data_IF_216582764450
#
_entry.id   IF_216582764450
#
_cell.length_a   1.000
_cell.length_b   1.000
_cell.length_c   1.000
_cell.angle_alpha   90.00
_cell.angle_beta   90.00
_cell.angle_gamma   90.00
#
_symmetry.space_group_name_H-M   'P 1'
#
loop_
_entity.id
_entity.type
_entity.pdbx_description
1 polymer ?
#
# COMPACT_ATOMS: atom_id res chain seq x y z
N UNK A 1 9.62 -7.16 7.40
CA UNK A 1 8.98 -7.45 5.50
C UNK A 1 10.11 -7.62 5.09
N UNK A 2 9.94 -9.20 3.96
CA UNK A 2 10.92 -9.42 2.62
C UNK A 2 10.88 -8.29 1.95
N UNK A 3 11.45 -8.05 1.12
CA UNK A 3 11.22 -7.03 0.29
C UNK A 3 11.92 -7.78 -1.00
N UNK A 4 10.93 -7.72 -2.23
CA UNK A 4 10.86 -8.35 -3.91
C UNK A 4 11.07 -7.16 -5.05
N UNK A 5 11.80 -6.83 -5.11
CA UNK A 5 12.61 -5.67 -5.82
C UNK A 5 12.35 -6.37 -8.00
N UNK A 6 11.47 -6.22 -8.23
CA UNK A 6 11.14 -6.32 -9.87
C UNK A 6 11.39 -4.96 -10.27
N UNK A 7 12.06 -5.42 -11.80
CA UNK A 7 12.52 -6.34 -12.56
C UNK A 7 13.84 -7.19 -11.71
N UNK A 8 14.45 -6.27 -11.14
CA UNK A 8 15.59 -6.29 -10.48
C UNK A 8 16.04 -5.27 -9.40
N UNK A 9 16.86 -5.78 -8.07
CA UNK A 9 17.11 -4.89 -7.24
C UNK A 9 18.04 -3.53 -8.17
N UNK A 10 18.77 -3.93 -8.93
CA UNK A 10 19.46 -2.69 -9.86
C UNK A 10 18.65 -1.45 -10.32
N UNK A 11 17.72 -1.99 -11.06
CA UNK A 11 16.89 -1.25 -11.46
C UNK A 11 15.90 -0.54 -11.08
N UNK A 12 15.03 -1.26 -9.75
CA UNK A 12 14.54 -0.77 -8.91
C UNK A 12 15.32 0.43 -7.56
N UNK A 13 16.44 0.17 -7.56
CA UNK A 13 17.42 1.19 -7.03
C UNK A 13 17.75 2.11 -7.68
N UNK A 14 17.80 1.88 -9.20
CA UNK A 14 18.06 3.27 -10.22
C UNK A 14 17.24 3.90 -9.94
N UNK A 15 15.99 3.36 -10.20
CA UNK A 15 14.94 4.28 -10.45
C UNK A 15 14.31 5.40 -8.56
N UNK A 16 14.13 4.53 -7.80
CA UNK A 16 14.71 5.68 -7.01
C UNK A 16 15.76 6.66 -6.80
N UNK A 17 16.89 6.09 -6.79
CA UNK A 17 17.61 7.20 -6.54
C UNK A 17 17.37 8.41 -7.97
N UNK A 18 16.60 8.18 -9.21
CA UNK A 18 16.37 9.06 -10.07
C UNK A 18 15.03 9.89 -9.13
N UNK A 19 14.87 9.09 -8.18
CA UNK A 19 13.27 9.95 -7.59
C UNK A 19 12.11 9.61 -8.63
N UNK A 20 12.19 8.31 -9.53
CA UNK A 20 10.95 8.24 -10.21
C UNK A 20 10.18 7.42 -9.09
N UNK A 21 8.57 7.90 -10.00
CA UNK A 21 7.07 7.05 -9.34
C UNK A 21 7.17 5.74 -9.25
N UNK A 22 7.30 5.60 -7.87
CA UNK A 22 7.76 4.05 -7.24
C UNK A 22 5.77 3.88 -7.23
N UNK A 23 6.14 1.74 -7.54
CA UNK A 23 4.73 1.13 -7.05
C UNK A 23 4.48 -0.09 -5.91
N UNK A 24 4.29 0.30 -4.85
CA UNK A 24 4.40 -1.42 -3.90
C UNK A 24 3.10 -1.78 -3.53
N UNK A 25 2.92 -3.44 -3.44
CA UNK A 25 2.29 -3.63 -2.86
C UNK A 25 2.82 -4.30 -1.68
N UNK A 26 2.36 -4.19 -0.46
CA UNK A 26 2.71 -4.44 1.04
C UNK A 26 1.71 -4.98 1.73
N UNK A 27 2.12 -6.70 1.84
CA UNK A 27 1.09 -7.39 2.22
C UNK A 27 0.79 -7.40 3.51
N UNK A 28 -0.26 -7.74 4.15
CA UNK A 28 -1.58 -7.13 5.72
C UNK A 28 -0.82 -7.83 6.44
N UNK A 29 -0.32 -9.01 6.45
CA UNK A 29 0.72 -9.10 7.85
C UNK A 29 2.40 -8.58 7.81
N UNK A 30 2.85 -7.97 6.77
CA UNK A 30 3.69 -6.90 6.96
C UNK A 30 5.20 -7.73 6.59
N UNK A 31 4.59 -9.04 6.86
CA UNK A 31 6.10 -9.86 6.05
C UNK A 31 6.66 -9.91 4.54
N UNK A 32 5.98 -9.26 3.61
CA UNK A 32 6.53 -9.23 2.37
C UNK A 32 6.12 -7.73 1.50
N UNK A 33 6.74 -7.10 0.80
CA UNK A 33 6.57 -5.92 -0.09
C UNK A 33 7.09 -6.52 -1.00
N UNK A 34 6.45 -5.88 -2.29
CA UNK A 34 6.63 -5.65 -3.44
C UNK A 34 7.26 -4.55 -4.21
N UNK A 35 8.29 -4.25 -4.71
CA UNK A 35 8.46 -2.64 -5.32
C UNK A 35 9.03 -2.72 -6.31
N UNK A 36 8.28 -1.59 -7.59
CA UNK A 36 8.24 -1.83 -8.37
C UNK A 36 8.57 0.12 -9.16
N UNK A 37 9.23 -0.08 -10.43
CA UNK A 37 9.17 1.43 -10.61
C UNK A 37 7.34 1.29 -11.31
N UNK A 38 6.83 3.14 -11.27
CA UNK A 38 5.28 2.64 -12.34
C UNK A 38 5.21 2.15 -13.37
N UNK A 39 6.01 2.86 -13.91
CA UNK A 39 5.63 2.00 -15.87
C UNK A 39 6.01 1.18 -15.81
N UNK A 40 6.71 0.30 -15.22
CA UNK A 40 7.59 -1.31 -15.06
C UNK A 40 6.50 -1.86 -14.83
N UNK A 41 6.01 -1.32 -13.40
CA UNK A 41 4.74 -2.59 -12.40
C UNK A 41 3.71 -1.93 -13.09
N UNK A 42 3.22 -1.19 -13.86
CA UNK A 42 1.89 -0.81 -14.51
C UNK A 42 0.46 -0.96 -13.58
N UNK A 43 0.38 -1.47 -12.99
CA UNK A 43 -0.67 -1.79 -12.01
C UNK A 43 -0.32 -2.90 -10.80
N UNK A 44 -0.71 -2.41 -9.87
CA UNK A 44 -0.25 -3.36 -8.52
C UNK A 44 -0.66 -4.74 -8.98
N UNK A 45 -2.08 -5.26 -9.70
CA UNK A 45 -2.29 -6.76 -9.78
C UNK A 45 -1.38 -7.29 -10.82
N UNK A 46 -1.07 -6.57 -11.43
CA UNK A 46 0.11 -6.83 -12.45
C UNK A 46 1.44 -7.09 -11.99
N UNK A 47 1.84 -6.18 -11.18
CA UNK A 47 2.83 -6.04 -10.33
C UNK A 47 3.08 -7.29 -9.67
N UNK A 48 1.72 -7.99 -8.71
CA UNK A 48 2.15 -9.06 -8.15
C UNK A 48 2.05 -10.55 -8.89
N UNK A 49 1.71 -10.53 -10.38
CA UNK A 49 1.67 -11.37 -11.31
C UNK A 49 3.05 -11.37 -11.95
N UNK A 50 3.72 -10.38 -12.28
CA UNK A 50 5.23 -10.41 -12.23
C UNK A 50 6.32 -11.04 -10.79
N UNK A 51 5.97 -10.93 -9.94
CA UNK A 51 6.75 -11.41 -8.49
C UNK A 51 5.88 -12.61 -8.48
N UNK A 52 5.46 -13.31 -9.41
CA UNK A 52 5.12 -14.76 -9.27
C UNK A 52 4.03 -15.24 -8.06
N UNK A 53 2.87 -14.20 -8.02
CA UNK A 53 1.40 -14.28 -7.49
C UNK A 53 0.45 -14.24 -7.77
N UNK A 54 -0.43 -14.20 -7.18
CA UNK A 54 -2.09 -14.41 -8.26
C UNK A 54 -2.50 -13.07 -8.34
N UNK A 55 -3.17 -12.54 -9.29
CA UNK A 55 -4.22 -11.27 -9.24
C UNK A 55 -4.48 -11.20 -8.46
N UNK A 56 -5.93 -12.24 -7.86
CA UNK A 56 -6.68 -12.28 -6.91
C UNK A 56 -6.16 -11.97 -5.49
N UNK A 57 -4.44 -11.77 -4.98
CA UNK A 57 -4.21 -11.90 -4.15
C UNK A 57 -4.21 -10.57 -3.82
N UNK A 58 -4.77 -9.56 -4.66
CA UNK A 58 -4.20 -8.29 -4.36
C UNK A 58 -5.20 -7.66 -3.20
N UNK A 59 -6.47 -8.49 -2.80
CA UNK A 59 -7.34 -8.27 -1.32
C UNK A 59 -6.48 -8.75 -0.29
N UNK A 60 -5.52 -9.03 -0.19
CA UNK A 60 -4.18 -9.25 0.44
C UNK A 60 -3.61 -7.96 1.14
N UNK A 61 -3.37 -7.47 -0.10
CA UNK A 61 -2.43 -5.95 0.17
C UNK A 61 -2.32 -4.85 0.35
N UNK A 62 -1.72 -3.91 0.85
CA UNK A 62 -1.67 -2.45 0.91
C UNK A 62 -1.09 -1.78 -0.42
N UNK A 63 -1.56 -0.65 -0.71
CA UNK A 63 -1.47 -0.74 -2.16
C UNK A 63 -1.16 0.79 -2.61
N UNK A 64 0.18 0.91 -2.83
CA UNK A 64 0.38 1.99 -2.13
C UNK A 64 1.90 2.55 -4.05
N UNK A 65 1.07 3.96 -4.20
CA UNK A 65 1.81 4.83 -5.82
C UNK A 65 2.92 6.02 -4.62
N UNK A 66 4.14 6.16 -4.66
CA UNK A 66 5.09 6.97 -3.71
C UNK A 66 6.64 7.41 -4.86
N UNK A 67 6.88 8.40 -4.03
CA UNK A 67 8.30 9.45 -4.60
C UNK A 67 8.63 10.56 -3.32
N UNK A 68 9.19 10.79 -3.52
CA UNK A 68 9.39 11.96 -2.18
C UNK A 68 8.79 12.82 -1.72
N UNK A 69 7.69 13.14 -2.54
CA UNK A 69 6.86 14.09 -2.36
C UNK A 69 5.43 13.76 -1.55
N UNK A 70 5.17 12.60 -1.30
CA UNK A 70 4.07 12.13 -0.74
C UNK A 70 4.21 10.29 -1.26
N UNK A 71 3.22 9.70 -0.03
CA UNK A 71 2.76 8.25 -0.43
C UNK A 71 1.51 8.56 -0.73
N UNK A 72 0.63 8.07 -1.87
CA UNK A 72 -0.61 7.60 -2.10
C UNK A 72 -0.98 6.45 -2.24
N UNK A 73 -1.56 6.59 -0.60
CA UNK A 73 -2.69 4.85 -0.51
C UNK A 73 -3.68 4.91 -1.41
N UNK A 74 -3.84 3.56 -2.21
CA UNK A 74 -5.15 3.13 -2.75
C UNK A 74 -5.72 2.48 -1.34
N UNK A 75 -6.65 3.02 -0.69
CA UNK A 75 -7.26 2.90 0.44
C UNK A 75 -8.49 1.87 0.16
N UNK A 76 -8.44 0.70 0.13
CA UNK A 76 -10.10 -0.29 -0.24
C UNK A 76 -9.89 -1.47 0.66
N UNK A 77 -10.57 -1.03 1.97
CA UNK A 77 -10.68 -2.29 2.83
C UNK A 77 -11.72 -3.07 2.19
N UNK A 78 -11.59 -4.73 2.54
CA UNK A 78 -11.68 -5.68 1.48
C UNK A 78 -12.81 -6.09 2.88
N UNK A 79 -13.86 -6.82 2.27
CA UNK A 79 -15.36 -7.06 3.32
C UNK A 79 -14.76 -7.84 3.95
N UNK A 80 -14.23 -9.17 4.05
CA UNK A 80 -13.49 -10.27 4.71
C UNK A 80 -12.60 -9.74 5.86
N UNK A 81 -12.11 -8.38 5.99
CA UNK A 81 -10.60 -8.18 6.17
C UNK A 81 -11.14 -8.58 8.01
N UNK A 82 -9.78 -9.37 8.19
CA UNK A 82 -9.48 -10.11 9.89
C UNK A 82 -10.93 -10.25 10.17
N UNK A 83 -11.77 -11.29 9.17
CA UNK A 83 -13.60 -11.31 9.87
C UNK A 83 -14.06 -10.34 10.58
N UNK A 84 -13.57 -9.15 10.63
CA UNK A 84 -14.54 -8.10 11.43
C UNK A 84 -15.91 -7.94 11.22
N UNK A 85 -16.95 -8.07 11.59
CA UNK A 85 -18.37 -8.22 10.74
C UNK A 85 -19.00 -6.70 10.80
N UNK A 86 -18.22 -5.46 11.54
CA UNK A 86 -18.75 -4.43 11.63
C UNK A 86 -17.99 -3.53 10.82
N UNK A 87 -18.08 -2.96 9.79
CA UNK A 87 -17.98 -2.13 8.81
C UNK A 87 -16.99 -0.93 9.31
N UNK A 88 -17.33 -0.27 10.31
CA UNK A 88 -16.65 0.92 11.00
C UNK A 88 -15.44 0.22 11.17
N UNK A 89 -15.68 -0.70 12.57
CA UNK A 89 -14.14 -1.12 12.64
C UNK A 89 -13.37 -2.01 11.79
N UNK A 90 -14.04 -2.77 10.98
CA UNK A 90 -12.70 -2.98 10.07
C UNK A 90 -12.13 -1.88 9.48
N UNK A 91 -13.06 -0.63 8.85
CA UNK A 91 -12.47 0.26 8.44
C UNK A 91 -11.42 0.63 9.20
N UNK A 92 -12.05 1.08 10.45
CA UNK A 92 -10.69 1.52 11.72
C UNK A 92 -9.31 0.42 11.79
N UNK A 93 -9.52 -0.67 11.78
CA UNK A 93 -8.67 -1.52 12.04
C UNK A 93 -7.45 -1.57 10.45
N UNK A 94 -8.33 -1.30 9.61
CA UNK A 94 -7.55 -1.45 8.42
C UNK A 94 -7.07 -0.05 7.92
N UNK A 95 -7.44 0.99 8.36
CA UNK A 95 -6.81 2.39 8.58
C UNK A 95 -5.22 2.34 9.70
N UNK A 96 -5.48 1.80 10.66
CA UNK A 96 -4.28 1.47 11.77
C UNK A 96 -3.46 0.60 11.42
N UNK A 97 -3.93 -0.31 11.04
CA UNK A 97 -2.78 -1.39 10.40
C UNK A 97 -2.14 -0.68 9.32
N UNK A 98 -3.15 -0.45 8.62
CA UNK A 98 -2.21 -0.32 6.82
C UNK A 98 -1.04 0.97 7.05
N UNK A 99 -1.48 1.96 7.79
CA UNK A 99 -0.94 3.02 8.20
C UNK A 99 0.58 2.62 8.96
N UNK A 100 0.25 1.87 9.83
CA UNK A 100 1.62 1.64 10.35
C UNK A 100 2.59 0.85 9.29
N UNK A 101 2.08 -0.19 8.60
CA UNK A 101 2.58 -1.44 7.54
C UNK A 101 3.34 -0.46 6.25
N UNK A 102 2.71 0.24 6.49
CA UNK A 102 3.05 1.58 5.07
C UNK A 102 4.25 2.32 5.51
N UNK A 103 4.41 2.81 6.50
CA UNK A 103 5.17 3.85 7.39
C UNK A 103 6.40 2.77 7.93
N UNK A 104 6.66 1.69 8.15
CA UNK A 104 7.68 0.62 8.84
C UNK A 104 8.17 0.46 6.87
N UNK A 105 7.31 0.09 6.29
CA UNK A 105 8.03 -0.23 4.49
C UNK A 105 8.21 1.33 4.00
N UNK A 106 8.06 2.02 3.72
CA UNK A 106 8.83 3.56 3.56
C UNK A 106 9.84 3.88 4.52
N UNK A 107 9.89 3.76 5.54
CA UNK A 107 10.66 3.85 6.75
C UNK A 107 11.89 2.90 6.44
N UNK A 108 11.66 1.59 6.03
CA UNK A 108 13.01 0.74 5.49
C UNK A 108 13.75 0.96 4.50
N UNK A 109 13.33 1.62 3.44
CA UNK A 109 13.45 1.89 2.08
C UNK A 109 13.83 3.35 2.04
N UNK A 110 13.92 4.22 2.92
CA UNK A 110 14.68 5.52 3.32
C UNK A 110 13.80 6.62 2.63
N UNK A 111 12.50 6.61 3.04
CA UNK A 111 11.14 7.37 2.67
C UNK A 111 10.66 7.64 3.69
N UNK A 112 10.95 9.07 4.06
CA UNK A 112 10.68 9.97 4.99
C UNK A 112 9.52 11.10 4.66
N UNK A 113 7.90 10.49 3.72
CA UNK A 113 6.84 11.16 3.34
C UNK A 113 5.91 10.89 3.79
N UNK A 114 4.89 11.84 3.91
CA UNK A 114 3.33 11.93 4.18
C UNK A 114 2.85 10.84 3.29
N UNK A 115 2.00 10.10 4.04
CA UNK A 115 0.93 9.04 3.67
C UNK A 115 -0.30 9.55 3.27
N UNK A 116 -0.91 9.98 2.33
CA UNK A 116 -2.01 10.50 1.93
C UNK A 116 -3.00 9.38 1.06
N UNK A 117 -4.38 10.03 1.39
CA UNK A 117 -5.54 9.07 1.09
C UNK A 117 -6.45 9.95 0.28
N UNK A 118 -5.93 9.58 -1.23
CA UNK A 118 -6.89 10.43 -1.96
C UNK A 118 -8.18 10.26 -2.21
N UNK A 119 -8.74 11.71 -2.86
CA UNK A 119 -10.18 11.88 -2.20
C UNK A 119 -11.21 10.94 -3.13
N UNK A 120 -10.63 10.20 -3.58
CA UNK A 120 -11.67 9.18 -4.46
C UNK A 120 -11.98 8.20 -3.40
N UNK A 121 -11.44 7.39 -2.33
CA UNK A 121 -11.23 6.82 -1.25
C UNK A 121 -11.74 7.19 -0.38
N UNK A 122 -12.27 8.42 0.04
CA UNK A 122 -12.52 8.88 1.15
C UNK A 122 -14.05 8.43 1.77
N UNK A 123 -14.78 8.18 0.53
CA UNK A 123 -16.14 7.80 0.90
C UNK A 123 -16.01 6.46 1.80
N UNK A 124 -15.03 5.54 1.73
CA UNK A 124 -14.74 4.72 2.65
C UNK A 124 -14.35 5.34 4.44
N UNK A 125 -13.81 6.32 4.25
CA UNK A 125 -12.90 6.90 5.50
C UNK A 125 -14.23 7.82 5.75
N UNK A 126 -15.17 8.61 5.13
CA UNK A 126 -16.15 9.51 5.86
C UNK A 126 -16.64 9.07 7.40
N UNK A 127 -16.88 7.74 7.09
CA UNK A 127 -17.48 7.32 8.35
C UNK A 127 -16.95 7.14 9.39
N UNK A 128 -15.85 7.22 9.56
CA UNK A 128 -14.70 7.47 10.66
C UNK A 128 -14.88 8.71 11.47
N UNK A 129 -15.08 9.75 10.37
CA UNK A 129 -15.80 10.86 11.01
C UNK A 129 -17.26 11.49 11.70
N UNK A 130 -17.58 10.46 11.79
CA UNK A 130 -19.04 10.56 12.25
C UNK A 130 -19.59 10.60 13.76
N UNK A 131 -17.82 9.68 14.15
CA UNK A 131 -18.16 8.75 15.91
C UNK A 131 -17.15 9.87 16.36
N UNK A 132 -16.37 10.75 15.88
CA UNK A 132 -15.57 11.86 16.69
C UNK A 132 -16.54 12.66 17.55
N UNK A 133 -17.35 12.82 17.64
CA UNK A 133 -18.20 13.93 18.27
C UNK A 133 -19.16 12.95 19.49
N UNK A 134 -18.14 13.43 20.54
CA UNK A 134 -18.82 12.94 22.08
C UNK A 134 -18.21 14.08 22.62
#
# INVERSE_FOLDING_TARGET
MQLIKYPSPQEVDAAMAQNEPMLAAISFDGETAILSQIDEGVEHHILLMKAGFRDTDIDQFFRIVFDRDGADWTFVCPPEYKGIPFKDKRIERFYKDGFSTISEFLHQIGYLVGINIPKRYRRHLDMLGEQSTL
#
